data_IF_400873404707
#
_entry.id   IF_400873404707
#
_cell.length_a   1.000
_cell.length_b   1.000
_cell.length_c   1.000
_cell.angle_alpha   90.00
_cell.angle_beta   90.00
_cell.angle_gamma   90.00
#
_symmetry.space_group_name_H-M   'P 1'
#
loop_
_entity.id
_entity.type
_entity.pdbx_description
1 polymer ?
#
# COMPACT_ATOMS: atom_id res chain seq x y z
N UNK A 1 17.97 -15.87 9.70
CA UNK A 1 17.24 -14.83 9.20
C UNK A 1 15.95 -14.65 9.04
N UNK A 2 14.46 -15.28 9.14
CA UNK A 2 13.32 -15.15 8.51
C UNK A 2 13.34 -13.99 6.86
N UNK A 3 13.09 -14.86 6.27
CA UNK A 3 13.41 -13.91 4.88
C UNK A 3 11.54 -13.66 4.81
N UNK A 4 10.89 -12.29 5.02
CA UNK A 4 9.63 -11.82 5.20
C UNK A 4 9.03 -12.20 3.95
N UNK A 5 7.62 -12.56 4.11
CA UNK A 5 6.84 -12.84 2.63
C UNK A 5 6.62 -11.50 2.22
N UNK A 6 6.19 -11.36 0.87
CA UNK A 6 5.98 -10.58 0.24
C UNK A 6 4.45 -9.68 0.61
N UNK A 7 3.79 -10.55 0.90
CA UNK A 7 2.65 -10.42 1.94
C UNK A 7 2.98 -9.48 2.88
N UNK A 8 3.70 -9.77 3.56
CA UNK A 8 4.22 -9.12 5.30
C UNK A 8 4.45 -7.82 4.84
N UNK A 9 5.49 -7.34 3.80
CA UNK A 9 5.85 -6.64 3.40
C UNK A 9 4.80 -5.35 2.85
N UNK A 10 4.38 -5.90 1.76
CA UNK A 10 3.02 -4.98 1.54
C UNK A 10 2.26 -4.53 2.70
N UNK A 11 2.12 -5.15 3.72
CA UNK A 11 1.04 -4.85 4.98
C UNK A 11 2.11 -3.70 5.67
N UNK A 12 3.56 -4.27 5.71
CA UNK A 12 4.40 -3.25 6.35
C UNK A 12 4.17 -1.81 6.04
N UNK A 13 4.78 -1.86 4.57
CA UNK A 13 4.39 -0.95 3.86
C UNK A 13 3.32 0.48 3.82
N UNK A 14 2.38 -0.35 3.66
CA UNK A 14 0.73 0.44 4.04
C UNK A 14 0.44 0.68 4.90
N UNK A 15 0.58 -0.03 6.26
CA UNK A 15 1.15 0.40 7.54
C UNK A 15 1.95 2.37 8.00
N UNK A 16 2.98 1.90 7.62
CA UNK A 16 4.06 2.95 7.48
C UNK A 16 3.30 3.98 6.62
N UNK A 17 2.87 4.17 5.51
CA UNK A 17 2.05 5.21 4.59
C UNK A 17 0.81 5.38 5.49
N UNK A 18 0.37 5.08 5.82
CA UNK A 18 -1.03 5.15 6.80
C UNK A 18 -0.20 6.45 7.94
N UNK A 19 0.53 5.49 8.70
CA UNK A 19 0.92 6.40 9.95
C UNK A 19 1.63 8.14 9.58
N UNK A 20 2.30 7.95 8.69
CA UNK A 20 2.35 8.94 8.19
C UNK A 20 1.75 9.96 7.75
N UNK A 21 0.61 9.28 7.12
CA UNK A 21 -0.26 10.39 6.59
C UNK A 21 -1.08 10.78 7.62
N UNK A 22 -1.22 9.86 8.79
CA UNK A 22 -2.03 9.95 10.21
C UNK A 22 -1.12 11.95 10.92
N UNK A 23 0.28 11.16 11.17
CA UNK A 23 0.67 12.07 11.54
C UNK A 23 0.96 13.35 10.91
N UNK A 24 1.46 13.59 9.67
CA UNK A 24 1.36 14.84 8.87
C UNK A 24 0.14 15.58 8.97
N UNK A 25 -1.07 14.61 9.45
CA UNK A 25 -2.79 15.57 9.47
C UNK A 25 -2.82 15.93 10.31
N UNK A 26 -2.71 15.67 11.49
CA UNK A 26 -2.70 15.70 12.86
C UNK A 26 -1.41 15.15 13.81
N UNK A 27 -0.51 15.69 14.00
CA UNK A 27 0.56 15.85 14.56
C UNK A 27 0.33 15.63 16.21
N UNK A 28 0.74 14.46 16.81
CA UNK A 28 0.25 14.51 18.47
C UNK A 28 1.38 13.47 18.55
N UNK A 29 1.99 12.82 20.46
CA UNK A 29 2.72 12.75 20.47
C UNK A 29 2.14 11.00 20.27
N UNK A 30 0.98 10.53 19.99
CA UNK A 30 0.50 9.23 20.00
C UNK A 30 1.04 8.80 18.05
N UNK A 31 0.46 10.15 17.52
CA UNK A 31 0.61 9.43 15.65
C UNK A 31 2.18 9.37 15.31
N UNK A 32 3.25 10.28 15.97
CA UNK A 32 4.31 10.35 16.51
C UNK A 32 5.47 9.06 16.49
N UNK A 33 4.38 8.30 17.80
CA UNK A 33 5.00 7.08 17.84
C UNK A 33 4.65 6.30 17.08
N UNK A 34 3.19 5.87 16.69
CA UNK A 34 2.64 5.14 15.68
C UNK A 34 3.45 5.16 14.26
N UNK A 35 3.89 6.37 13.91
CA UNK A 35 5.14 6.80 12.65
C UNK A 35 6.79 5.99 12.73
N UNK A 36 6.69 6.12 14.27
CA UNK A 36 8.30 5.33 14.66
C UNK A 36 8.20 3.76 15.13
N UNK A 37 6.65 3.61 15.69
CA UNK A 37 7.18 2.01 15.45
C UNK A 37 6.95 1.01 13.84
N UNK A 38 6.24 1.79 13.12
CA UNK A 38 5.45 1.58 11.75
C UNK A 38 7.14 1.43 11.12
N UNK A 39 7.92 2.79 10.86
CA UNK A 39 9.39 3.34 10.71
C UNK A 39 10.07 1.86 11.20
N UNK A 40 9.90 1.81 12.61
CA UNK A 40 11.23 0.42 12.79
C UNK A 40 10.83 -0.54 12.45
N UNK A 41 9.77 -1.57 12.04
CA UNK A 41 9.00 -2.62 11.82
C UNK A 41 9.34 -2.64 10.51
N UNK A 42 9.16 -1.50 9.76
CA UNK A 42 9.61 -1.70 8.19
C UNK A 42 11.27 -2.25 7.94
N UNK A 43 11.82 -0.92 8.79
CA UNK A 43 13.71 -0.98 8.35
C UNK A 43 14.00 -2.21 9.00
N UNK A 44 13.78 -3.04 10.36
CA UNK A 44 13.83 -4.41 10.86
C UNK A 44 13.27 -5.60 9.53
N UNK A 45 12.26 -5.40 9.28
CA UNK A 45 11.70 -6.38 7.76
C UNK A 45 12.78 -6.26 6.68
N UNK A 46 13.30 -5.41 6.36
CA UNK A 46 14.67 -4.70 5.00
C UNK A 46 15.65 -5.44 5.52
N UNK A 47 16.00 -5.18 6.96
CA UNK A 47 17.50 -5.02 7.23
C UNK A 47 18.08 -3.56 6.94
N UNK A 48 17.45 -2.18 7.20
CA UNK A 48 17.78 -1.62 7.00
C UNK A 48 17.77 -0.40 8.30
N UNK A 49 17.94 0.93 8.12
CA UNK A 49 18.42 1.80 9.33
C UNK A 49 17.65 2.69 8.93
N UNK A 50 17.87 3.18 7.49
CA UNK A 50 16.66 4.63 6.82
C UNK A 50 15.44 4.09 6.78
N UNK A 51 14.58 4.72 6.74
CA UNK A 51 12.79 4.91 6.52
C UNK A 51 12.87 4.87 4.50
N UNK A 52 13.70 5.19 4.36
CA UNK A 52 13.73 5.80 2.55
C UNK A 52 14.20 4.90 2.16
N UNK A 53 15.80 4.44 2.82
CA UNK A 53 15.93 3.00 2.09
C UNK A 53 15.39 1.66 2.32
N UNK A 54 14.56 1.55 3.07
CA UNK A 54 13.54 0.79 3.82
C UNK A 54 12.70 0.55 3.11
N UNK A 55 11.87 1.91 2.10
CA UNK A 55 10.85 1.60 1.76
C UNK A 55 11.21 1.51 -0.40
N UNK A 56 13.04 1.90 -0.97
CA UNK A 56 13.28 1.49 -2.09
C UNK A 56 13.61 0.36 -1.72
N UNK A 57 14.13 -0.68 -0.59
CA UNK A 57 14.28 -2.16 -0.81
C UNK A 57 12.82 -2.74 -1.07
N UNK A 58 12.03 -2.38 -0.26
CA UNK A 58 10.75 -3.07 -0.50
C UNK A 58 10.21 -3.06 -1.73
N UNK A 59 9.95 -1.75 -2.21
CA UNK A 59 9.62 -1.48 -3.37
C UNK A 59 10.93 -2.46 -4.32
N UNK A 60 11.97 -2.50 -4.57
CA UNK A 60 12.76 -3.16 -5.71
C UNK A 60 11.97 -4.73 -5.41
N UNK A 61 11.91 -5.42 -3.99
CA UNK A 61 11.72 -6.67 -3.53
C UNK A 61 10.66 -7.38 -4.20
N UNK A 62 9.45 -6.43 -4.22
CA UNK A 62 7.94 -6.46 -4.64
C UNK A 62 8.12 -6.14 -5.94
N UNK A 63 8.51 -5.58 -6.63
CA UNK A 63 8.82 -5.48 -7.99
C UNK A 63 9.38 -6.78 -8.65
N UNK A 64 10.69 -7.51 -7.88
CA UNK A 64 11.26 -8.72 -8.46
C UNK A 64 10.50 -9.28 -8.18
N UNK A 65 9.42 -9.69 -7.62
CA UNK A 65 8.28 -10.97 -7.30
C UNK A 65 7.17 -10.74 -8.12
N UNK A 66 6.97 -9.78 -8.42
CA UNK A 66 6.14 -8.96 -9.18
C UNK A 66 6.42 -9.18 -11.04
N UNK A 67 7.92 -9.38 -11.07
CA UNK A 67 8.09 -9.91 -12.72
C UNK A 67 7.86 -11.34 -13.00
N UNK A 68 7.27 -11.91 -12.00
CA UNK A 68 6.71 -13.55 -12.16
C UNK A 68 5.05 -13.46 -12.50
N UNK A 69 4.28 -12.17 -12.31
CA UNK A 69 3.04 -12.28 -13.11
C UNK A 69 3.36 -11.72 -14.65
N UNK A 70 3.47 -12.97 -15.32
CA UNK A 70 3.54 -11.95 -16.76
C UNK A 70 1.98 -11.50 -17.27
N UNK A 71 1.83 -10.44 -17.92
CA UNK A 71 1.07 -10.42 -18.90
C UNK A 71 -0.51 -9.16 -18.10
N UNK A 72 -0.24 -7.77 -17.87
CA UNK A 72 -1.36 -6.79 -18.72
C UNK A 72 -0.25 -5.26 -19.07
N UNK A 73 -0.05 -5.67 -20.26
CA UNK A 73 0.12 -4.67 -21.02
C UNK A 73 -0.99 -4.04 -21.16
N UNK A 74 -1.85 -3.43 -20.20
CA UNK A 74 -2.53 -3.05 -20.24
C UNK A 74 -2.98 -1.69 -21.42
N UNK A 75 -3.40 -1.99 -22.97
CA UNK A 75 -3.89 -0.98 -23.82
C UNK A 75 -4.85 -0.23 -23.81
N UNK A 76 -4.80 0.72 -24.22
CA UNK A 76 -5.96 2.27 -23.95
C UNK A 76 -7.02 1.64 -23.61
N UNK A 77 -7.60 0.30 -24.51
CA UNK A 77 -8.81 -0.21 -24.44
C UNK A 77 -8.91 -1.22 -23.24
N UNK A 78 -8.43 -1.43 -22.66
CA UNK A 78 -8.53 -2.04 -21.15
C UNK A 78 -9.11 -1.29 -19.96
N UNK A 79 -8.23 -0.12 -19.83
CA UNK A 79 -8.88 0.70 -18.89
C UNK A 79 -10.18 1.41 -19.32
N UNK A 80 -10.45 0.88 -20.33
CA UNK A 80 -11.84 1.96 -20.71
C UNK A 80 -13.14 0.95 -20.45
N UNK A 81 -12.72 -0.58 -20.42
CA UNK A 81 -13.57 -1.49 -19.96
C UNK A 81 -14.24 -1.54 -18.20
N UNK A 82 -12.70 -1.10 -17.73
CA UNK A 82 -12.58 -0.94 -16.46
C UNK A 82 -13.80 0.22 -16.07
N UNK A 83 -13.71 1.14 -16.48
CA UNK A 83 -14.35 2.21 -16.54
C UNK A 83 -16.02 2.40 -16.71
N UNK A 84 -16.10 1.52 -17.74
CA UNK A 84 -17.61 0.97 -17.91
C UNK A 84 -18.38 0.11 -16.25
N UNK A 85 -17.73 -0.67 -16.18
CA UNK A 85 -17.85 -1.48 -14.95
C UNK A 85 -18.44 -0.84 -13.66
N UNK A 86 -18.09 0.28 -13.35
CA UNK A 86 -18.14 1.09 -12.20
C UNK A 86 -19.16 2.25 -12.25
N UNK A 87 -20.18 2.51 -13.36
CA UNK A 87 -21.08 2.72 -13.54
C UNK A 87 -22.72 2.29 -13.17
N UNK A 88 -22.42 0.84 -12.66
CA UNK A 88 -24.10 0.31 -13.17
C UNK A 88 -24.49 -0.01 -11.69
N UNK A 89 -24.39 0.73 -10.75
CA UNK A 89 -24.71 0.57 -9.59
C UNK A 89 -25.82 1.75 -9.60
N UNK A 90 -26.95 1.35 -10.19
CA UNK A 90 -28.15 1.77 -9.89
C UNK A 90 -29.04 1.57 -8.46
N UNK A 91 -28.50 3.11 -7.32
CA UNK A 91 -29.18 3.53 -6.45
C UNK A 91 -30.68 3.59 -6.66
N UNK A 92 -31.56 2.42 -6.98
CA UNK A 92 -33.12 2.83 -6.36
C UNK A 92 -33.38 2.95 -5.43
N UNK A 93 -33.38 3.72 -4.59
CA UNK A 93 -34.22 3.83 -2.95
C UNK A 93 -35.40 4.33 -3.22
N UNK A 94 -36.88 4.07 -3.60
CA UNK A 94 -37.68 4.21 -3.96
C UNK A 94 -38.46 4.90 -2.57
N UNK A 95 -39.58 5.96 -2.08
CA UNK A 95 -39.57 6.40 -0.88
C UNK A 95 -41.11 5.47 -0.88
N UNK A 96 -41.28 4.72 0.42
CA UNK A 96 -42.34 4.32 0.86
C UNK A 96 -43.52 5.53 2.05
N UNK A 97 -44.43 5.89 1.24
CA UNK A 97 -45.31 6.74 1.91
C UNK A 97 -45.95 5.66 3.03
#
# INVERSE_FOLDING_TARGET
MLVPAARDLRIALAAYADAVIRDERCPTPASARAREDATFTLCVMTGTRDPREAVARTDAWLAGKDVSVGGYAATTADIALIGQAVSDDPGAVAPAA
#
